data_IF_215787292644
#
_entry.id   IF_215787292644
#
_cell.length_a   1.000
_cell.length_b   1.000
_cell.length_c   1.000
_cell.angle_alpha   90.00
_cell.angle_beta   90.00
_cell.angle_gamma   90.00
#
_symmetry.space_group_name_H-M   'P 1'
#
loop_
_entity.id
_entity.type
_entity.pdbx_description
1 polymer ?
#
# COMPACT_ATOMS: atom_id res chain seq x y z
N UNK A 1 0.90 0.80 -5.29
CA UNK A 1 1.36 1.57 -3.91
C UNK A 1 1.39 2.63 -3.01
N UNK A 2 1.38 2.81 -1.98
CA UNK A 2 0.58 3.86 -1.23
C UNK A 2 1.24 4.04 0.13
N UNK A 3 1.04 4.92 0.92
CA UNK A 3 1.69 5.12 2.29
C UNK A 3 0.29 5.53 3.02
N UNK A 4 0.50 5.61 4.43
CA UNK A 4 -0.61 6.25 5.35
C UNK A 4 -0.62 8.18 5.06
N UNK A 5 -0.92 8.79 4.06
CA UNK A 5 -0.71 10.17 3.50
C UNK A 5 -2.06 10.41 3.30
N UNK A 6 -2.63 11.66 3.92
CA UNK A 6 -4.04 11.80 3.81
C UNK A 6 -5.11 11.06 4.07
N UNK A 7 -6.50 11.16 3.59
CA UNK A 7 -7.38 9.82 3.90
C UNK A 7 -6.92 8.76 3.03
N UNK A 8 -6.67 7.71 3.22
CA UNK A 8 -6.03 6.35 2.51
C UNK A 8 -7.46 5.79 2.60
N UNK A 9 -8.28 5.31 3.47
CA UNK A 9 -9.88 5.08 3.38
C UNK A 9 -10.93 5.29 2.40
N UNK A 10 -10.02 7.03 1.82
CA UNK A 10 -10.73 7.87 0.89
C UNK A 10 -10.32 6.83 -0.36
N UNK A 11 -9.37 6.63 -0.18
CA UNK A 11 -8.09 6.06 -1.65
C UNK A 11 -8.62 4.83 -2.47
N UNK A 12 -8.94 4.24 -1.47
CA UNK A 12 -9.51 2.84 -1.14
C UNK A 12 -10.97 3.25 -1.97
N UNK A 13 -12.07 3.66 -0.86
CA UNK A 13 -13.54 3.85 -1.44
C UNK A 13 -13.64 4.86 -2.53
N UNK A 14 -12.71 5.40 -2.82
CA UNK A 14 -12.71 6.45 -3.95
C UNK A 14 -12.39 5.52 -5.43
N UNK A 15 -11.52 4.58 -5.00
CA UNK A 15 -11.48 3.80 -6.72
C UNK A 15 -12.21 2.97 -6.88
N UNK A 16 -13.17 2.32 -5.71
CA UNK A 16 -14.30 1.40 -5.87
C UNK A 16 -15.49 2.06 -6.20
N UNK A 17 -15.22 3.25 -6.25
CA UNK A 17 -16.84 3.69 -6.34
C UNK A 17 -16.83 4.09 -7.86
N UNK A 18 -15.83 4.61 -8.50
CA UNK A 18 -15.28 4.89 -9.91
C UNK A 18 -15.26 3.56 -10.67
N UNK A 19 -15.57 2.03 -9.93
CA UNK A 19 -15.57 0.76 -10.91
C UNK A 19 -14.75 0.23 -10.69
N UNK A 20 -13.53 0.52 -10.08
CA UNK A 20 -12.10 -0.34 -10.22
C UNK A 20 -12.36 -1.68 -9.13
N UNK A 21 -12.45 -2.45 -9.55
CA UNK A 21 -12.29 -3.69 -8.41
C UNK A 21 -10.98 -3.77 -7.18
N UNK A 22 -10.97 -3.08 -6.51
CA UNK A 22 -10.35 -2.77 -5.28
C UNK A 22 -9.98 -3.29 -4.23
N UNK A 23 -8.87 -3.59 -3.89
CA UNK A 23 -8.51 -4.55 -2.36
C UNK A 23 -7.10 -3.78 -2.04
N UNK A 24 -7.49 -4.44 -0.54
CA UNK A 24 -5.77 -4.20 0.17
C UNK A 24 -5.72 -5.42 1.27
N UNK A 25 -3.95 -4.68 1.66
CA UNK A 25 -3.93 -5.78 2.11
C UNK A 25 -3.64 -5.04 3.42
N UNK A 26 -4.35 -5.51 4.63
CA UNK A 26 -4.28 -4.81 6.47
C UNK A 26 -3.87 -5.83 7.28
N UNK A 27 -3.58 -5.21 8.61
CA UNK A 27 -3.15 -6.40 9.80
C UNK A 27 -4.37 -5.90 10.51
N UNK A 28 -5.13 -6.74 11.16
CA UNK A 28 -6.10 -6.90 12.39
C UNK A 28 -5.84 -6.36 13.60
N UNK A 29 -6.78 -5.04 13.73
CA UNK A 29 -6.22 -3.61 14.99
C UNK A 29 -6.43 -4.76 15.88
N UNK A 30 -6.35 -4.15 17.37
CA UNK A 30 -6.62 -5.18 18.32
C UNK A 30 -7.99 -4.40 18.81
N UNK A 31 -8.76 -3.76 18.77
CA UNK A 31 -9.95 -2.99 18.91
C UNK A 31 -11.14 -3.74 17.81
N UNK A 32 -11.57 -4.97 18.31
CA UNK A 32 -12.88 -5.13 17.33
C UNK A 32 -14.10 -4.09 17.00
N UNK A 33 -14.35 -3.50 18.26
CA UNK A 33 -15.27 -2.37 17.79
C UNK A 33 -14.98 -1.45 16.80
N UNK A 34 -13.59 -0.55 16.84
CA UNK A 34 -13.27 0.23 15.73
C UNK A 34 -13.21 -0.29 14.16
N UNK A 35 -12.45 -1.92 14.59
CA UNK A 35 -12.61 -2.72 13.24
C UNK A 35 -13.54 -2.81 12.64
N UNK A 36 -14.70 -3.39 13.48
CA UNK A 36 -15.85 -3.48 12.44
C UNK A 36 -17.03 -2.19 12.26
N UNK A 37 -16.98 -0.99 12.61
CA UNK A 37 -17.27 0.42 11.83
C UNK A 37 -16.13 0.27 10.85
N UNK A 38 -15.19 0.51 10.92
CA UNK A 38 -14.02 0.22 9.28
C UNK A 38 -14.49 -0.81 8.43
N UNK A 39 -14.34 -1.73 8.78
CA UNK A 39 -14.83 -2.62 8.11
C UNK A 39 -16.56 -2.51 7.22
N UNK A 40 -17.51 -1.82 7.85
CA UNK A 40 -18.81 -1.68 7.61
C UNK A 40 -18.37 -0.61 6.33
N UNK A 41 -17.65 0.44 6.87
CA UNK A 41 -17.72 1.87 6.00
C UNK A 41 -16.70 1.10 4.33
N UNK A 42 -16.23 0.18 4.83
CA UNK A 42 -15.72 -0.52 3.30
C UNK A 42 -15.95 -1.00 2.46
N UNK A 43 -16.84 -1.73 3.06
CA UNK A 43 -17.91 -2.46 2.85
C UNK A 43 -18.84 -1.79 2.43
N UNK A 44 -19.71 -0.89 2.26
CA UNK A 44 -20.19 0.08 1.85
C UNK A 44 -19.62 0.66 0.28
N UNK A 45 -18.37 1.18 0.34
CA UNK A 45 -17.50 1.53 -0.77
C UNK A 45 -17.44 0.34 -1.76
N UNK A 46 -17.44 -1.05 -1.13
CA UNK A 46 -17.21 -2.16 -2.37
C UNK A 46 -15.79 -2.46 -2.06
N UNK A 47 -14.91 -1.64 -1.24
CA UNK A 47 -13.23 -2.46 -1.34
C UNK A 47 -13.35 -3.27 -0.01
N UNK A 48 -12.76 -4.22 -0.96
CA UNK A 48 -12.23 -5.56 0.04
C UNK A 48 -10.77 -5.70 1.00
N UNK A 49 -10.68 -5.91 2.22
CA UNK A 49 -9.11 -5.83 2.65
C UNK A 49 -8.97 -7.53 3.33
N UNK A 50 -7.83 -7.58 2.37
CA UNK A 50 -7.46 -8.90 2.74
C UNK A 50 -6.53 -8.70 4.46
N UNK A 51 -6.54 -9.79 5.30
CA UNK A 51 -6.09 -9.28 6.54
C UNK A 51 -4.92 -10.42 7.01
N UNK A 52 -3.84 -10.30 7.36
CA UNK A 52 -2.41 -10.47 7.46
C UNK A 52 -2.43 -10.99 8.87
N UNK A 53 -2.25 -12.08 8.96
CA UNK A 53 -1.79 -12.71 10.07
C UNK A 53 -3.13 -13.98 10.11
N UNK A 54 -3.72 -14.47 9.37
CA UNK A 54 -4.87 -15.34 9.75
C UNK A 54 -4.57 -16.81 9.15
N UNK A 55 -4.02 -17.20 8.87
CA UNK A 55 -3.13 -18.29 8.09
C UNK A 55 -3.17 -18.47 7.05
N UNK A 56 -2.93 -17.79 6.27
CA UNK A 56 -2.83 -17.73 4.86
C UNK A 56 -3.61 -17.99 4.24
N UNK A 57 -5.12 -17.95 3.97
CA UNK A 57 -6.08 -18.13 3.48
C UNK A 57 -6.12 -16.72 2.34
N UNK A 58 -6.11 -15.78 3.62
CA UNK A 58 -6.10 -14.22 2.95
C UNK A 58 -5.43 -13.85 1.34
N UNK A 59 -3.81 -13.70 1.86
CA UNK A 59 -2.83 -14.16 0.80
C UNK A 59 -3.02 -14.89 -0.13
N UNK A 60 -3.89 -15.97 0.13
CA UNK A 60 -4.10 -17.00 -1.20
C UNK A 60 -5.34 -16.31 -1.77
N UNK A 61 -6.18 -15.70 -1.38
CA UNK A 61 -7.52 -14.38 -1.93
C UNK A 61 -7.33 -13.45 -2.65
N UNK A 62 -6.01 -12.68 -2.50
CA UNK A 62 -5.44 -11.54 -2.46
C UNK A 62 -4.34 -11.87 -3.88
N UNK A 63 -4.10 -13.17 -4.08
CA UNK A 63 -3.36 -13.90 -5.16
C UNK A 63 -4.31 -13.90 -6.07
N UNK A 64 -5.32 -14.38 -6.07
CA UNK A 64 -6.72 -14.73 -7.00
C UNK A 64 -6.74 -13.44 -7.52
N UNK A 65 -7.09 -12.73 -6.30
CA UNK A 65 -8.14 -10.86 -6.97
C UNK A 65 -6.76 -10.89 -8.45
N UNK A 66 -5.66 -10.78 -7.59
CA UNK A 66 -4.35 -10.41 -8.67
C UNK A 66 -4.60 -11.18 -10.35
N UNK A 67 -5.03 -12.39 -10.22
CA UNK A 67 -5.25 -12.95 -11.27
C UNK A 67 -6.37 -12.75 -12.28
N UNK A 68 -7.35 -11.78 -11.31
CA UNK A 68 -8.53 -11.55 -11.76
C UNK A 68 -8.30 -9.93 -12.79
N UNK A 69 -7.11 -9.33 -12.62
CA UNK A 69 -6.95 -8.02 -12.54
C UNK A 69 -7.29 -6.77 -11.66
N UNK A 70 -8.04 -6.89 -10.70
CA UNK A 70 -7.92 -5.92 -9.87
C UNK A 70 -6.58 -5.77 -9.29
N UNK A 71 -7.27 -4.55 -8.70
CA UNK A 71 -5.89 -3.63 -8.16
C UNK A 71 -5.63 -4.22 -6.39
N UNK A 72 -4.71 -4.48 -6.26
CA UNK A 72 -4.12 -4.57 -4.48
C UNK A 72 -3.25 -3.59 -3.86
N UNK A 73 -3.74 -3.20 -3.07
CA UNK A 73 -3.29 -1.66 -2.40
C UNK A 73 -2.44 -2.01 -1.33
N UNK A 74 -1.43 -1.38 -1.26
CA UNK A 74 -0.47 -1.60 -0.07
C UNK A 74 -0.23 -0.80 0.90
N UNK A 75 -0.28 -0.41 1.65
CA UNK A 75 0.49 0.71 2.70
C UNK A 75 1.50 0.10 3.35
N UNK A 76 3.18 0.67 2.41
CA UNK A 76 4.14 0.48 2.51
C UNK A 76 5.47 1.17 3.78
N UNK A 77 4.64 1.93 4.23
CA UNK A 77 5.03 3.14 5.12
C UNK A 77 5.39 2.75 6.33
N UNK A 78 4.71 1.77 7.22
CA UNK A 78 5.19 0.92 8.40
C UNK A 78 6.46 -0.13 8.51
N UNK A 79 7.06 -0.18 9.06
CA UNK A 79 8.35 -1.48 9.55
C UNK A 79 7.97 -2.38 9.28
N UNK A 80 8.45 -3.37 8.20
CA UNK A 80 7.72 -4.99 8.11
C UNK A 80 8.27 -5.63 9.03
N UNK A 81 9.14 -5.19 10.00
CA UNK A 81 9.31 -6.25 11.64
C UNK A 81 10.73 -6.91 10.94
N UNK A 82 11.36 -7.98 11.26
CA UNK A 82 12.15 -8.79 11.37
C UNK A 82 12.18 -9.14 9.65
N UNK A 83 11.04 -9.28 8.89
CA UNK A 83 11.07 -10.47 7.69
C UNK A 83 10.81 -9.11 6.52
N UNK A 84 11.01 -7.79 6.64
CA UNK A 84 10.93 -6.82 5.73
C UNK A 84 12.57 -7.07 5.10
N UNK A 85 12.51 -5.94 4.22
CA UNK A 85 13.51 -5.46 3.44
C UNK A 85 13.81 -4.48 3.52
N UNK A 86 15.61 -4.30 4.06
CA UNK A 86 16.29 -3.30 4.76
C UNK A 86 16.50 -2.64 3.33
N UNK A 87 16.04 -0.80 3.75
CA UNK A 87 16.16 0.23 2.80
C UNK A 87 16.30 0.77 3.18
N UNK A 88 16.85 2.60 2.49
CA UNK A 88 16.80 3.98 2.80
C UNK A 88 15.67 4.45 2.99
N UNK A 89 15.37 4.91 3.87
CA UNK A 89 14.15 5.63 4.17
C UNK A 89 13.80 6.75 5.44
N UNK A 90 13.73 8.07 5.29
CA UNK A 90 13.76 9.39 5.55
C UNK A 90 15.14 9.58 6.49
N UNK A 91 16.09 9.35 5.73
CA UNK A 91 17.82 9.40 6.34
C UNK A 91 17.37 7.88 7.19
N UNK A 92 16.91 6.83 7.48
CA UNK A 92 17.44 5.56 8.03
C UNK A 92 17.30 4.36 7.16
N UNK A 93 17.98 3.58 7.97
CA UNK A 93 17.36 1.82 7.29
C UNK A 93 15.66 1.60 8.10
N UNK A 94 15.70 1.69 7.24
CA UNK A 94 14.08 1.03 7.17
C UNK A 94 13.63 -0.18 6.83
N UNK A 95 12.96 -0.82 7.63
CA UNK A 95 12.31 -2.97 7.25
C UNK A 95 11.49 -2.21 6.30
N UNK A 96 11.30 -2.64 4.75
CA UNK A 96 10.65 -1.73 3.88
C UNK A 96 9.57 -3.60 4.00
N UNK A 97 8.09 -3.31 3.98
CA UNK A 97 7.45 -4.50 3.95
C UNK A 97 7.59 -5.38 2.27
N UNK A 98 7.59 -6.93 2.75
CA UNK A 98 8.00 -7.69 1.44
C UNK A 98 6.84 -7.42 0.52
N UNK A 99 5.71 -7.79 1.17
CA UNK A 99 4.71 -7.60 -0.01
C UNK A 99 4.05 -6.79 -0.97
N UNK A 100 4.41 -6.18 -1.19
CA UNK A 100 4.23 -5.40 -2.76
C UNK A 100 5.40 -5.57 -3.42
N UNK A 101 6.76 -6.18 -3.29
CA UNK A 101 7.63 -6.28 -3.87
C UNK A 101 7.59 -7.69 -4.53
N UNK A 102 7.25 -8.99 -3.67
CA UNK A 102 6.59 -9.84 -4.00
C UNK A 102 5.46 -10.18 -4.66
N UNK A 103 4.76 -9.52 -4.45
CA UNK A 103 3.51 -9.82 -5.74
C UNK A 103 3.81 -9.04 -6.76
N UNK A 104 4.49 -7.74 -7.24
CA UNK A 104 4.69 -6.75 -8.45
C UNK A 104 5.58 -7.83 -9.39
N UNK A 105 6.88 -9.12 -8.26
CA UNK A 105 7.22 -9.99 -9.19
C UNK A 105 6.67 -11.24 -9.30
N UNK A 106 5.57 -11.93 -8.53
CA UNK A 106 5.13 -12.89 -9.07
C UNK A 106 3.91 -13.01 -9.90
N UNK A 107 3.34 -11.95 -9.98
CA UNK A 107 2.75 -11.39 -10.74
C UNK A 107 2.16 -10.82 -11.89
N UNK A 108 3.77 -10.35 -12.02
CA UNK A 108 4.67 -9.22 -13.25
C UNK A 108 3.58 -7.91 -13.72
N UNK A 109 3.14 -7.93 -12.15
CA UNK A 109 1.79 -7.16 -12.33
C UNK A 109 2.93 -5.21 -12.05
N UNK A 110 2.40 -4.00 -12.92
CA UNK A 110 2.70 -3.13 -12.52
C UNK A 110 2.43 -2.26 -11.29
N UNK A 111 3.09 -1.74 -10.58
CA UNK A 111 3.12 -0.94 -9.46
C UNK A 111 3.08 0.36 -9.64
N UNK A 112 1.58 1.19 -9.63
CA UNK A 112 1.04 1.80 -9.51
C UNK A 112 1.59 3.08 -8.54
N UNK A 113 2.00 4.20 -8.02
CA UNK A 113 2.52 4.70 -7.16
C UNK A 113 0.52 5.88 -6.82
N UNK A 114 0.23 5.61 -6.06
CA UNK A 114 -1.12 6.57 -6.03
C UNK A 114 -1.43 6.57 -4.52
N UNK A 115 -1.28 8.42 -4.32
CA UNK A 115 -1.95 8.88 -2.88
C UNK A 115 -3.17 9.98 -2.80
N UNK A 116 -3.15 10.41 -1.71
CA UNK A 116 -4.33 10.95 -1.46
C UNK A 116 -3.60 12.22 -0.30
N UNK A 117 -4.23 13.20 -0.52
CA UNK A 117 -3.73 14.77 -0.23
C UNK A 117 -5.33 15.59 0.24
N UNK A 118 -5.26 16.24 1.10
CA UNK A 118 -6.25 17.34 1.51
C UNK A 118 -6.28 18.14 0.46
N UNK A 119 -7.24 18.83 0.09
CA UNK A 119 -7.19 19.61 -0.72
C UNK A 119 -6.91 21.15 0.11
N UNK A 120 -6.54 22.34 -0.25
CA UNK A 120 -6.09 23.39 0.98
C UNK A 120 -7.13 24.43 1.38
N UNK A 121 -8.36 24.04 0.66
CA UNK A 121 -9.80 24.54 1.13
C UNK A 121 -10.06 23.97 2.41
N UNK A 122 -9.19 22.83 2.85
CA UNK A 122 -9.99 21.49 3.47
C UNK A 122 -11.41 21.29 3.22
N UNK A 123 -12.31 21.09 1.95
CA UNK A 123 -13.21 20.31 1.12
C UNK A 123 -11.98 19.22 0.43
N UNK A 124 -12.86 18.49 0.85
CA UNK A 124 -12.47 16.92 -0.38
C UNK A 124 -11.28 17.04 -0.07
N UNK A 125 -10.79 15.93 -1.52
CA UNK A 125 -9.15 15.36 -1.56
C UNK A 125 -9.06 14.63 -2.33
N UNK A 126 -7.51 14.88 -3.10
CA UNK A 126 -7.08 14.94 -4.61
C UNK A 126 -6.67 13.04 -4.06
N UNK A 127 -7.08 12.30 -5.40
CA UNK A 127 -6.14 11.33 -5.45
C UNK A 127 -4.92 11.46 -6.70
N UNK A 128 -3.61 11.44 -6.00
CA UNK A 128 -2.47 11.81 -6.94
C UNK A 128 -1.81 10.32 -7.51
N UNK A 129 -1.87 10.49 -9.19
CA UNK A 129 -1.19 9.46 -9.47
C UNK A 129 -0.05 9.46 -10.39
N UNK A 130 0.92 8.06 -9.90
CA UNK A 130 2.32 8.84 -10.14
C UNK A 130 2.69 7.63 -11.28
N UNK A 131 3.95 7.65 -11.83
CA UNK A 131 3.85 6.91 -12.70
C UNK A 131 4.06 5.77 -12.68
N UNK A 132 3.40 4.88 -13.34
CA UNK A 132 3.66 3.30 -13.43
C UNK A 132 5.33 2.57 -13.23
N UNK A 133 5.50 1.33 -12.70
CA UNK A 133 6.82 0.71 -13.03
C UNK A 133 6.57 -0.48 -13.08
N UNK A 134 7.33 -1.37 -13.78
CA UNK A 134 7.71 -2.75 -13.34
C UNK A 134 8.32 -3.23 -12.21
N UNK A 135 8.54 -4.67 -12.11
CA UNK A 135 9.63 -5.25 -11.11
C UNK A 135 11.03 -5.32 -12.11
N UNK A 136 12.14 -5.33 -11.80
CA UNK A 136 13.29 -5.06 -12.41
C UNK A 136 13.84 -6.39 -11.99
N UNK A 137 14.33 -7.42 -12.71
CA UNK A 137 15.35 -8.55 -12.66
C UNK A 137 15.97 -8.27 -13.70
N UNK A 138 17.61 -8.57 -12.34
CA UNK A 138 18.81 -8.74 -13.25
C UNK A 138 19.03 -10.13 -13.49
N UNK A 139 18.57 -11.34 -12.40
CA UNK A 139 19.01 -12.43 -12.07
C UNK A 139 19.35 -12.90 -10.75
N UNK A 140 19.89 -11.97 -10.33
CA UNK A 140 20.52 -11.65 -8.79
C UNK A 140 19.17 -11.53 -7.97
N UNK A 141 18.26 -12.71 -7.21
CA UNK A 141 16.92 -12.43 -6.66
C UNK A 141 17.44 -11.28 -5.54
N UNK A 142 18.26 -11.63 -4.52
CA UNK A 142 18.64 -10.88 -3.75
C UNK A 142 18.79 -9.35 -3.62
N UNK A 143 19.98 -8.79 -4.55
CA UNK A 143 20.08 -7.76 -5.34
C UNK A 143 18.16 -7.19 -5.95
N UNK A 144 17.85 -8.03 -6.72
CA UNK A 144 16.68 -7.39 -7.45
C UNK A 144 15.58 -7.40 -6.40
N UNK A 145 15.44 -7.88 -5.18
CA UNK A 145 14.45 -7.59 -4.14
C UNK A 145 15.03 -6.32 -3.18
N UNK A 146 16.44 -5.95 -3.18
CA UNK A 146 16.92 -4.74 -2.55
C UNK A 146 16.63 -3.41 -3.38
N UNK A 147 16.41 -3.75 -5.04
CA UNK A 147 16.76 -2.69 -5.69
C UNK A 147 15.39 -2.05 -6.32
N UNK A 148 14.49 -3.31 -5.98
CA UNK A 148 12.58 -2.83 -6.48
C UNK A 148 12.17 -2.51 -4.92
N UNK A 149 12.20 -2.97 -3.86
CA UNK A 149 12.22 -2.53 -2.73
C UNK A 149 12.54 -0.82 -2.48
N UNK A 150 13.86 -0.68 -2.52
CA UNK A 150 14.38 1.21 -2.48
C UNK A 150 14.20 1.76 -3.23
N UNK A 151 13.32 1.38 -4.48
CA UNK A 151 12.96 2.13 -5.94
C UNK A 151 11.66 2.91 -5.07
N UNK A 152 10.45 1.84 -4.41
CA UNK A 152 9.44 1.78 -4.14
C UNK A 152 9.19 2.79 -2.65
N UNK A 153 10.48 2.60 -1.94
CA UNK A 153 10.80 3.16 -0.81
C UNK A 153 10.97 4.79 -1.34
N UNK A 154 12.09 5.18 -2.09
CA UNK A 154 12.45 6.39 -2.62
C UNK A 154 10.75 7.47 -3.14
N UNK A 155 10.29 6.42 -3.85
CA UNK A 155 9.16 7.42 -4.92
C UNK A 155 8.31 8.02 -3.40
N UNK A 156 7.91 6.72 -1.98
CA UNK A 156 7.01 7.03 -1.10
C UNK A 156 7.61 7.92 -0.26
N UNK A 157 8.69 8.47 -0.18
CA UNK A 157 9.91 9.47 0.53
C UNK A 157 9.58 10.39 -0.09
N UNK A 158 9.85 10.77 -1.58
CA UNK A 158 9.52 11.95 -2.44
C UNK A 158 8.55 12.48 -2.25
N UNK A 159 7.06 11.55 -2.40
CA UNK A 159 5.69 11.76 -2.55
C UNK A 159 5.46 12.56 -0.91
N UNK A 160 5.52 12.18 0.55
CA UNK A 160 6.18 12.12 1.78
C UNK A 160 6.48 13.59 1.92
N UNK A 161 7.57 13.26 1.51
CA UNK A 161 8.40 15.51 1.73
C UNK A 161 7.70 16.40 0.86
N UNK A 162 7.17 15.90 0.14
CA UNK A 162 6.12 16.95 -1.00
C UNK A 162 4.91 17.22 -0.03
N UNK A 163 4.67 16.13 0.47
CA UNK A 163 3.14 16.61 1.68
C UNK A 163 3.43 16.12 2.59
N UNK A 164 4.55 16.55 3.74
CA UNK A 164 4.68 16.30 5.29
C UNK A 164 3.36 16.38 5.99
N UNK A 165 2.68 17.26 5.68
CA UNK A 165 1.58 17.74 6.67
C UNK A 165 0.76 16.87 6.57
N UNK A 166 0.36 15.92 5.58
CA UNK A 166 -1.13 14.90 5.08
C UNK A 166 -0.19 13.43 5.54
N UNK A 167 0.89 13.49 6.29
CA UNK A 167 1.58 11.78 6.59
C UNK A 167 1.84 11.67 8.08
N UNK A 168 0.95 10.75 8.50
CA UNK A 168 0.98 10.18 9.94
C UNK A 168 2.10 9.56 10.34
N UNK A 169 3.09 11.00 10.55
CA UNK A 169 4.51 10.31 11.14
C UNK A 169 4.17 9.98 12.56
N UNK A 170 3.53 10.11 13.36
CA UNK A 170 3.23 9.52 14.79
C UNK A 170 2.88 7.95 14.80
N UNK A 171 2.79 7.16 13.87
CA UNK A 171 2.79 5.94 14.09
C UNK A 171 4.24 5.27 13.68
N UNK A 172 5.03 5.91 13.34
CA UNK A 172 6.67 5.17 13.30
C UNK A 172 7.47 5.32 13.97
#
# INVERSE_FOLDING_TARGET
>A
LTAHVGNWEWLGAGLALHGYDTSAIGKKQKDDALMRIINEYRAESGEHIYLTGTGGYEMIAAARSMKKNHILGFLSDKDGDRVGIPVRFMNRIFSFPQGPVVFAKKFKAPVLPIFVVRNEDCIGNTICVGKHFYYEETGDKKHDLLVNAQKMATIMEEFIKAHPADWMWFQH
#
